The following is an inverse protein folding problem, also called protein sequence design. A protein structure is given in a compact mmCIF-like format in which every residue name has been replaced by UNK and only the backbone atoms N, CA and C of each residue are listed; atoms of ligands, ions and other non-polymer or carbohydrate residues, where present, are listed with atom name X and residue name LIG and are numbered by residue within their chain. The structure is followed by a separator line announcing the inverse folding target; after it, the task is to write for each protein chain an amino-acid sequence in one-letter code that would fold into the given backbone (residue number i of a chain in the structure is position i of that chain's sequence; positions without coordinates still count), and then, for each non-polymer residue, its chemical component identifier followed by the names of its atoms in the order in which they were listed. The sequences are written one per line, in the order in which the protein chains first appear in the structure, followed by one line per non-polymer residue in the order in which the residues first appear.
data_IF_610270796794
#
_entry.id   IF_610270796794
#
_cell.length_a   1.000
_cell.length_b   1.000
_cell.length_c   1.000
_cell.angle_alpha   90.00
_cell.angle_beta   90.00
_cell.angle_gamma   90.00
#
_symmetry.space_group_name_H-M   'P 1'
#
loop_
_entity.id
_entity.type
_entity.pdbx_description
1 polymer ?
#
# COMPACT_ATOMS: atom_id res chain seq x y z
N UNK A 1 -26.53 -26.40 -13.78
CA UNK A 1 -25.70 -25.33 -13.62
C UNK A 1 -25.17 -24.91 -12.62
N UNK A 2 -24.07 -25.02 -12.21
CA UNK A 2 -23.30 -24.24 -11.15
C UNK A 2 -23.12 -23.23 -11.23
N UNK A 3 -23.85 -22.15 -10.78
CA UNK A 3 -23.59 -20.78 -10.38
C UNK A 3 -22.52 -20.64 -9.41
N UNK A 4 -21.24 -21.11 -9.42
CA UNK A 4 -19.97 -21.17 -8.60
C UNK A 4 -19.25 -19.36 -8.48
N UNK A 5 -19.54 -18.76 -9.50
CA UNK A 5 -19.35 -17.48 -9.49
C UNK A 5 -19.94 -16.44 -8.82
N UNK A 6 -21.71 -16.92 -8.77
CA UNK A 6 -22.15 -15.82 -8.16
C UNK A 6 -22.27 -16.19 -6.57
N UNK A 7 -21.91 -17.56 -6.35
CA UNK A 7 -21.67 -17.70 -4.38
C UNK A 7 -20.49 -16.94 -4.31
N UNK A 8 -19.59 -17.44 -4.98
CA UNK A 8 -18.24 -16.77 -4.77
C UNK A 8 -18.22 -15.03 -4.59
N UNK A 9 -19.01 -14.84 -5.59
CA UNK A 9 -18.74 -12.97 -5.52
C UNK A 9 -19.80 -12.42 -4.52
N UNK A 10 -20.92 -13.36 -3.57
CA UNK A 10 -21.42 -12.72 -2.72
C UNK A 10 -20.61 -12.80 -1.70
N UNK A 11 -19.81 -14.27 -0.97
CA UNK A 11 -18.90 -14.71 0.09
C UNK A 11 -18.13 -13.70 0.24
N UNK A 12 -17.09 -13.64 -0.93
CA UNK A 12 -16.05 -13.05 -0.50
C UNK A 12 -15.90 -12.00 0.19
N UNK A 13 -15.29 -11.80 0.98
CA UNK A 13 -14.44 -10.69 2.07
C UNK A 13 -13.10 -10.71 1.74
N UNK A 14 -12.96 -9.38 1.10
CA UNK A 14 -11.24 -8.61 0.91
C UNK A 14 -11.05 -7.42 1.69
N UNK A 15 -11.49 -7.27 2.75
CA UNK A 15 -11.36 -5.79 3.24
C UNK A 15 -9.66 -5.40 3.12
N UNK A 16 -9.75 -3.96 2.97
CA UNK A 16 -8.48 -2.90 2.48
C UNK A 16 -7.84 -3.47 3.89
N UNK A 17 -7.03 -4.13 4.51
CA UNK A 17 -5.77 -4.73 5.28
C UNK A 17 -4.70 -3.78 5.30
N UNK A 18 -4.33 -3.69 3.65
CA UNK A 18 -2.89 -2.78 4.22
C UNK A 18 -2.93 -1.38 4.06
N UNK A 19 -2.26 -0.52 5.03
CA UNK A 19 -2.34 0.99 4.80
C UNK A 19 -1.04 1.61 4.00
N UNK A 20 -1.31 2.19 2.79
CA UNK A 20 -0.90 2.99 2.49
C UNK A 20 -0.03 4.26 3.23
N UNK A 21 0.89 4.49 3.91
CA UNK A 21 1.39 5.54 5.00
C UNK A 21 2.05 6.84 3.86
N UNK A 22 2.24 6.55 2.23
CA UNK A 22 2.82 7.91 1.72
C UNK A 22 1.28 8.25 1.38
N UNK A 23 0.17 7.61 1.04
CA UNK A 23 -1.08 8.11 0.61
C UNK A 23 -1.90 8.02 1.48
N UNK A 24 -1.57 7.75 2.55
CA UNK A 24 -2.63 8.05 3.50
C UNK A 24 -4.17 7.30 3.53
N UNK A 25 -4.01 6.11 2.58
CA UNK A 25 -5.02 5.50 2.55
C UNK A 25 -5.13 3.63 2.57
N UNK A 26 -6.27 3.31 3.12
CA UNK A 26 -5.95 1.41 3.13
C UNK A 26 -6.07 1.29 1.40
N UNK A 27 -5.54 0.32 1.48
CA UNK A 27 -5.69 -0.83 0.66
C UNK A 27 -5.72 -2.35 0.48
N UNK A 28 -6.17 -2.83 -0.27
CA UNK A 28 -6.02 -4.26 -0.47
C UNK A 28 -4.79 -4.72 -1.61
N UNK A 29 -3.89 -5.70 -1.59
CA UNK A 29 -3.13 -6.15 -2.44
C UNK A 29 -3.77 -6.97 -3.41
N UNK A 30 -2.74 -7.82 -4.49
CA UNK A 30 -3.39 -9.17 -5.28
C UNK A 30 -3.54 -9.65 -4.01
N UNK A 31 -2.38 -10.09 -3.00
CA UNK A 31 -2.60 -10.93 -2.70
C UNK A 31 -3.35 -11.45 -1.27
N UNK A 32 -3.88 -10.29 -0.76
CA UNK A 32 -4.89 -10.16 0.40
C UNK A 32 -6.52 -10.65 -0.29
N UNK A 33 -6.34 -10.86 -1.71
CA UNK A 33 -7.73 -10.97 -3.01
C UNK A 33 -7.13 -13.11 -2.70
N UNK A 34 -6.38 -12.72 -3.19
CA UNK A 34 -5.87 -14.25 -3.58
C UNK A 34 -5.96 -15.62 -2.11
N UNK A 35 -5.91 -14.77 -1.04
CA UNK A 35 -5.62 -15.30 0.18
C UNK A 35 -7.17 -15.44 0.36
N UNK A 36 -8.27 -14.46 0.87
CA UNK A 36 -9.19 -14.43 1.04
C UNK A 36 -10.52 -15.25 -0.25
N UNK A 37 -9.98 -15.45 -1.13
CA UNK A 37 -10.51 -16.42 -2.31
C UNK A 37 -10.39 -18.17 -2.10
N UNK A 38 -9.54 -18.17 -2.06
CA UNK A 38 -8.90 -19.96 -1.74
C UNK A 38 -9.61 -20.65 -0.72
N UNK A 39 -10.32 -20.30 0.41
CA UNK A 39 -11.67 -21.24 1.11
C UNK A 39 -12.39 -21.31 0.13
N UNK A 40 -12.75 -20.25 -0.55
CA UNK A 40 -14.40 -20.45 -1.91
C UNK A 40 -14.32 -21.35 -2.95
N UNK A 41 -12.73 -20.93 -3.32
CA UNK A 41 -12.35 -22.03 -4.41
C UNK A 41 -12.43 -23.33 -4.13
N UNK A 42 -11.89 -23.76 -3.18
CA UNK A 42 -11.93 -25.46 -2.19
C UNK A 42 -13.55 -25.31 -2.05
N UNK A 43 -14.52 -24.44 -1.44
CA UNK A 43 -15.72 -24.98 -0.96
C UNK A 43 -16.70 -25.24 -2.50
N UNK A 44 -16.44 -24.40 -3.35
CA UNK A 44 -16.83 -24.18 -4.91
C UNK A 44 -16.44 -25.49 -5.58
N UNK A 45 -15.58 -25.74 -5.37
CA UNK A 45 -14.68 -26.65 -6.37
C UNK A 45 -14.49 -26.13 -7.84
N UNK A 46 -13.63 -25.34 -7.47
CA UNK A 46 -13.33 -24.00 -8.39
C UNK A 46 -11.82 -23.91 -8.82
N UNK A 47 -11.03 -23.95 -9.81
CA UNK A 47 -9.38 -23.27 -9.37
C UNK A 47 -9.65 -22.03 -10.23
N UNK A 48 -8.95 -21.24 -10.41
CA UNK A 48 -8.36 -19.77 -10.15
C UNK A 48 -7.00 -19.62 -11.11
N UNK A 49 -6.77 -19.50 -12.57
CA UNK A 49 -5.63 -18.84 -13.12
C UNK A 49 -5.56 -17.69 -12.96
N UNK A 50 -4.23 -17.18 -13.04
CA UNK A 50 -3.82 -15.72 -14.06
C UNK A 50 -2.89 -15.73 -14.26
N UNK A 51 -2.84 -15.45 -15.84
CA UNK A 51 -1.45 -15.15 -16.67
C UNK A 51 -1.63 -13.53 -17.39
N UNK A 52 -0.59 -13.16 -17.56
CA UNK A 52 -0.28 -11.77 -17.74
C UNK A 52 0.22 -12.40 -19.35
N UNK A 53 0.34 -10.75 -19.87
CA UNK A 53 0.79 -10.90 -21.45
C UNK A 53 0.99 -9.28 -21.42
N UNK A 54 2.54 -9.13 -22.32
CA UNK A 54 3.33 -7.76 -22.28
C UNK A 54 2.29 -7.33 -23.64
N UNK A 55 1.84 -6.18 -23.76
CA UNK A 55 0.83 -6.07 -25.02
C UNK A 55 1.31 -4.39 -25.00
N UNK A 56 1.17 -4.37 -26.79
CA UNK A 56 1.99 -2.74 -26.45
C UNK A 56 0.54 -1.78 -27.61
N UNK A 57 0.38 -1.17 -27.19
CA UNK A 57 -0.78 0.45 -27.21
C UNK A 57 0.02 1.26 -27.79
N UNK A 58 0.37 2.19 -28.99
CA UNK A 58 0.71 2.64 -29.57
C UNK A 58 2.51 2.51 -29.32
N UNK A 59 3.18 3.65 -28.50
CA UNK A 59 4.28 3.60 -28.26
C UNK A 59 4.29 3.19 -26.69
N UNK A 60 3.25 2.81 -25.86
CA UNK A 60 3.57 2.24 -24.75
C UNK A 60 3.11 1.21 -24.66
N UNK A 61 3.94 0.25 -23.78
CA UNK A 61 4.07 -1.01 -23.00
C UNK A 61 2.34 -1.35 -21.98
N UNK A 62 2.03 -2.33 -22.16
CA UNK A 62 0.98 -2.46 -20.82
C UNK A 62 1.38 -4.14 -20.20
N UNK A 63 0.90 -4.49 -18.78
CA UNK A 63 0.63 -5.71 -18.33
C UNK A 63 -0.34 -5.94 -18.83
N UNK A 64 -1.18 -6.82 -19.64
CA UNK A 64 -2.31 -7.12 -19.35
C UNK A 64 -2.37 -8.24 -18.96
N UNK A 65 -3.28 -8.39 -17.45
CA UNK A 65 -3.83 -9.66 -16.65
C UNK A 65 -5.38 -10.21 -17.27
N UNK A 66 -4.90 -11.20 -16.92
CA UNK A 66 -5.99 -12.40 -17.24
C UNK A 66 -6.40 -13.30 -16.31
N UNK A 67 -7.57 -13.00 -15.21
CA UNK A 67 -8.06 -13.92 -13.89
C UNK A 67 -9.30 -14.69 -14.66
N UNK A 68 -8.99 -16.34 -14.42
CA UNK A 68 -10.21 -17.17 -15.49
C UNK A 68 -10.11 -18.29 -14.03
N UNK A 69 -11.43 -17.68 -13.52
CA UNK A 69 -12.03 -19.27 -12.91
C UNK A 69 -12.57 -20.38 -13.65
N UNK A 70 -11.74 -21.45 -12.88
CA UNK A 70 -12.80 -22.95 -14.15
C UNK A 70 -13.54 -23.88 -12.89
N UNK A 71 -14.58 -24.43 -13.22
CA UNK A 71 -14.73 -25.69 -12.66
C UNK A 71 -13.72 -26.73 -12.03
N UNK A 72 -14.08 -27.59 -11.50
CA UNK A 72 -12.98 -28.85 -11.65
C UNK A 72 -12.90 -29.77 -12.60
N UNK A 73 -13.79 -29.65 -13.35
CA UNK A 73 -13.55 -30.47 -14.71
C UNK A 73 -13.10 -29.35 -16.08
N UNK A 74 -12.28 -28.20 -15.97
CA UNK A 74 -11.86 -27.38 -16.54
C UNK A 74 -12.53 -26.66 -17.38
N UNK A 75 -13.92 -26.42 -17.20
CA UNK A 75 -14.64 -25.70 -17.68
C UNK A 75 -14.86 -24.16 -17.34
N UNK A 76 -14.60 -23.16 -17.87
CA UNK A 76 -14.13 -21.86 -17.74
C UNK A 76 -16.01 -21.12 -17.58
N UNK A 77 -15.72 -21.00 -15.99
CA UNK A 77 -17.12 -19.89 -14.92
C UNK A 77 -17.46 -18.52 -15.62
N UNK A 78 -15.71 -18.04 -16.03
CA UNK A 78 -15.73 -16.70 -16.12
C UNK A 78 -14.40 -16.28 -16.18
N UNK A 79 -14.04 -15.19 -16.77
CA UNK A 79 -12.85 -14.73 -16.99
C UNK A 79 -13.03 -13.00 -16.74
N UNK A 80 -12.41 -12.54 -16.56
CA UNK A 80 -11.71 -10.59 -16.09
C UNK A 80 -9.99 -10.45 -17.01
N UNK A 81 -10.29 -8.98 -17.23
CA UNK A 81 -8.81 -8.85 -18.24
C UNK A 81 -8.90 -7.27 -17.28
N UNK A 82 -7.94 -7.29 -17.07
CA UNK A 82 -7.15 -5.46 -17.05
C UNK A 82 -6.10 -5.22 -17.12
N UNK A 83 -5.62 -3.91 -17.31
CA UNK A 83 -4.17 -3.89 -17.69
C UNK A 83 -3.78 -3.17 -17.01
N UNK A 84 -2.68 -2.48 -16.96
CA UNK A 84 -1.60 -1.84 -15.86
C UNK A 84 -0.46 -1.30 -16.95
N UNK A 85 -0.07 0.26 -17.04
CA UNK A 85 0.78 0.65 -17.73
C UNK A 85 1.96 0.20 -17.27
N UNK A 86 3.36 -0.36 -18.17
CA UNK A 86 4.25 -0.45 -17.46
C UNK A 86 5.12 1.01 -18.28
N UNK A 87 5.43 1.50 -16.75
CA UNK A 87 6.58 2.45 -17.11
C UNK A 87 8.06 2.69 -17.71
N UNK A 88 8.61 2.95 -18.33
CA UNK A 88 9.79 3.27 -18.58
C UNK A 88 11.23 2.89 -17.98
N UNK A 89 10.79 3.84 -17.43
CA UNK A 89 11.81 3.88 -15.96
C UNK A 89 10.82 4.49 -14.60
N UNK A 90 11.51 4.27 -13.35
CA UNK A 90 11.02 4.61 -11.80
C UNK A 90 12.16 4.58 -11.29
N UNK A 91 12.02 5.50 -10.47
CA UNK A 91 13.13 5.99 -9.99
C UNK A 91 13.00 5.33 -8.66
N UNK A 92 14.34 4.43 -8.40
CA UNK A 92 14.56 3.57 -7.10
C UNK A 92 14.04 2.26 -7.65
N UNK A 93 13.54 1.84 -9.19
CA UNK A 93 13.42 0.59 -9.19
C UNK A 93 13.77 0.35 -9.98
N UNK A 94 14.59 -1.12 -10.58
CA UNK A 94 15.07 -1.76 -11.57
C UNK A 94 14.02 -2.11 -13.00
N UNK A 95 14.06 -2.60 -13.72
CA UNK A 95 13.34 -2.75 -14.88
C UNK A 95 12.16 -4.29 -14.79
N UNK A 96 12.74 -5.03 -13.91
CA UNK A 96 12.08 -6.02 -13.43
C UNK A 96 11.21 -5.92 -11.89
N UNK A 97 11.46 -4.92 -11.65
CA UNK A 97 10.58 -4.24 -10.44
C UNK A 97 9.42 -3.93 -11.07
N UNK A 98 9.80 -2.78 -11.93
CA UNK A 98 8.76 -1.71 -12.54
C UNK A 98 7.90 -2.81 -13.46
N UNK A 99 7.98 -3.68 -14.05
CA UNK A 99 7.48 -4.72 -14.70
C UNK A 99 6.34 -5.44 -13.83
N UNK A 100 7.14 -6.08 -12.70
CA UNK A 100 6.78 -6.65 -11.37
C UNK A 100 5.71 -6.08 -10.77
N UNK A 101 5.58 -4.83 -10.96
CA UNK A 101 4.53 -3.88 -9.83
C UNK A 101 3.51 -3.57 -10.90
N UNK A 102 3.52 -3.06 -12.15
CA UNK A 102 2.70 -3.56 -13.31
C UNK A 102 1.50 -4.18 -13.26
N UNK A 103 2.65 -5.76 -13.39
CA UNK A 103 1.96 -7.16 -13.03
C UNK A 103 0.95 -6.96 -11.90
N UNK A 104 0.87 -6.82 -11.16
CA UNK A 104 0.49 -7.02 -9.18
C UNK A 104 -0.56 -6.36 -9.75
N UNK A 105 -0.81 -5.06 -10.51
CA UNK A 105 -1.49 -3.97 -10.14
C UNK A 105 -2.63 -4.55 -11.48
N UNK A 106 -2.17 -5.19 -12.69
CA UNK A 106 -3.44 -5.39 -13.00
C UNK A 106 -3.91 -6.80 -12.72
N UNK A 107 -3.33 -7.86 -12.06
CA UNK A 107 -3.38 -8.66 -11.64
C UNK A 107 -4.63 -8.36 -10.75
N UNK A 108 -4.54 -7.54 -9.45
CA UNK A 108 -5.50 -6.65 -8.75
C UNK A 108 -6.72 -6.52 -9.40
N UNK A 109 -6.89 -5.56 -10.31
CA UNK A 109 -7.61 -5.21 -10.82
C UNK A 109 -8.56 -6.18 -11.84
N UNK A 110 -7.77 -7.04 -12.50
CA UNK A 110 -8.86 -8.37 -12.93
C UNK A 110 -9.28 -9.33 -11.93
N UNK A 111 -8.63 -8.94 -10.58
CA UNK A 111 -9.35 -9.40 -9.81
C UNK A 111 -10.68 -9.34 -9.32
N UNK A 112 -10.52 -7.70 -9.09
CA UNK A 112 -11.59 -6.71 -8.34
C UNK A 112 -12.84 -6.66 -9.78
N UNK A 113 -12.63 -7.01 -10.65
CA UNK A 113 -13.63 -7.36 -12.48
C UNK A 113 -14.36 -8.63 -11.97
N UNK A 114 -13.36 -9.32 -12.05
CA UNK A 114 -13.83 -11.22 -12.05
C UNK A 114 -15.30 -11.40 -10.63
N UNK A 115 -14.67 -10.99 -9.50
CA UNK A 115 -15.24 -11.19 -8.34
C UNK A 115 -16.20 -10.10 -7.87
N UNK A 116 -16.48 -8.42 -8.53
CA UNK A 116 -17.11 -7.62 -8.51
C UNK A 116 -16.73 -7.00 -6.98
N UNK A 117 -15.26 -6.75 -6.55
CA UNK A 117 -14.84 -6.58 -5.35
C UNK A 117 -15.17 -5.02 -5.84
N UNK A 118 -15.65 -4.11 -5.02
CA UNK A 118 -15.96 -2.72 -4.67
C UNK A 118 -14.55 -2.08 -4.50
N UNK A 119 -14.18 -1.59 -4.87
CA UNK A 119 -13.50 -0.18 -4.52
C UNK A 119 -13.86 1.23 -4.43
N UNK A 120 -14.35 1.28 -3.62
CA UNK A 120 -15.68 2.37 -3.16
C UNK A 120 -14.77 3.59 -2.95
N UNK A 121 -13.83 3.93 -3.45
CA UNK A 121 -13.43 5.51 -3.19
C UNK A 121 -12.97 5.45 -4.87
N UNK A 122 -14.06 5.92 -5.72
CA UNK A 122 -14.16 6.63 -7.26
C UNK A 122 -13.05 7.74 -6.81
N UNK A 123 -12.01 7.71 -8.10
CA UNK A 123 -11.33 8.80 -8.22
C UNK A 123 -11.77 9.85 -8.62
N UNK A 124 -13.44 9.81 -9.23
CA UNK A 124 -13.97 10.99 -9.40
C UNK A 124 -14.76 11.88 -8.20
N UNK A 125 -14.86 11.26 -7.22
CA UNK A 125 -15.34 11.41 -6.27
C UNK A 125 -14.69 12.90 -4.94
N UNK A 126 -15.17 13.87 -5.03
CA UNK A 126 -14.58 14.71 -3.95
C UNK A 126 -13.99 15.29 -3.01
N UNK A 127 -13.99 14.13 -2.53
CA UNK A 127 -12.94 13.49 -1.30
C UNK A 127 -11.36 13.17 -2.23
N UNK A 128 -11.21 12.98 -3.34
CA UNK A 128 -9.92 13.02 -4.04
C UNK A 128 -9.32 13.74 -4.77
N UNK A 129 -10.60 15.20 -4.53
CA UNK A 129 -10.35 16.33 -5.06
C UNK A 129 -9.71 17.35 -3.74
N UNK A 130 -10.50 17.04 -3.03
CA UNK A 130 -10.25 17.70 -1.44
C UNK A 130 -8.72 17.23 -1.26
N UNK A 131 -8.32 16.63 -1.39
CA UNK A 131 -7.03 15.64 -1.38
C UNK A 131 -5.71 15.97 -2.26
N UNK A 132 -6.02 16.53 -3.54
CA UNK A 132 -5.19 17.26 -4.61
C UNK A 132 -5.17 18.67 -4.03
N UNK A 133 -4.55 19.28 -2.92
CA UNK A 133 -4.08 20.48 -3.40
C UNK A 133 -2.73 20.49 -3.78
N UNK A 134 -2.59 21.09 -4.54
CA UNK A 134 -1.25 21.52 -6.18
C UNK A 134 -0.34 20.58 -5.01
N UNK A 135 0.43 19.33 -6.07
CA UNK A 135 1.52 18.77 -5.61
C UNK A 135 2.73 19.83 -4.92
N UNK A 136 3.20 20.14 -3.95
CA UNK A 136 4.67 20.57 -3.91
C UNK A 136 5.28 19.55 -4.33
N UNK A 137 7.00 20.15 -4.83
CA UNK A 137 7.62 19.40 -6.40
C UNK A 137 7.92 17.99 -6.00
N UNK A 138 8.46 16.81 -6.48
CA UNK A 138 9.00 15.58 -6.42
C UNK A 138 10.00 15.70 -5.46
N UNK A 139 10.76 16.20 -5.14
CA UNK A 139 11.84 16.46 -4.64
C UNK A 139 11.72 16.45 -2.94
N UNK A 140 10.25 16.94 -2.61
CA UNK A 140 10.20 17.47 -1.36
C UNK A 140 9.79 15.92 -0.70
N UNK A 141 9.15 15.45 -1.82
CA UNK A 141 8.53 14.04 -1.38
C UNK A 141 9.25 12.93 -0.67
N UNK A 142 10.22 12.80 -1.31
CA UNK A 142 11.37 11.62 -1.87
C UNK A 142 12.27 12.19 -0.27
N UNK A 143 12.94 13.42 0.19
CA UNK A 143 13.29 14.11 1.29
C UNK A 143 12.50 13.38 2.62
N UNK A 144 11.69 13.65 2.52
CA UNK A 144 10.86 13.30 4.08
C UNK A 144 11.16 11.73 4.09
N UNK A 145 10.87 11.11 3.07
CA UNK A 145 10.61 9.71 3.09
C UNK A 145 12.05 9.02 3.99
N UNK A 146 13.06 9.76 3.11
CA UNK A 146 14.44 9.52 3.16
C UNK A 146 14.87 9.80 4.88
N UNK A 147 14.42 10.79 5.18
CA UNK A 147 14.19 11.33 6.56
C UNK A 147 13.70 10.37 7.74
N UNK A 148 12.34 9.87 7.27
CA UNK A 148 11.39 9.09 8.28
C UNK A 148 12.54 7.70 8.03
N UNK A 149 13.05 7.01 6.93
CA UNK A 149 13.90 6.03 7.14
C UNK A 149 14.94 5.92 7.96
N UNK A 150 15.80 6.87 8.13
CA UNK A 150 16.73 7.53 9.04
C UNK A 150 16.46 7.71 10.50
N UNK A 151 15.26 7.87 10.75
CA UNK A 151 14.44 8.23 11.90
C UNK A 151 14.26 7.09 12.58
N UNK A 152 13.62 5.78 12.01
CA UNK A 152 13.57 5.15 12.09
C UNK A 152 14.09 3.50 12.75
N UNK A 153 15.66 3.91 11.46
CA UNK A 153 16.51 3.23 12.37
C UNK A 153 17.46 3.24 13.51
N UNK A 154 17.50 4.60 13.62
CA UNK A 154 17.93 5.58 14.92
C UNK A 154 17.63 5.08 16.23
N UNK A 155 16.03 4.92 16.13
CA UNK A 155 14.99 4.64 16.84
C UNK A 155 15.12 3.14 17.24
N UNK A 156 15.17 2.28 16.33
CA UNK A 156 15.69 0.43 16.45
C UNK A 156 17.02 0.33 16.79
N UNK A 157 18.00 1.01 16.66
CA UNK A 157 19.16 0.82 17.10
C UNK A 157 19.50 1.33 18.55
N UNK A 158 18.58 2.22 18.80
CA UNK A 158 18.27 2.95 20.34
C UNK A 158 18.03 2.19 21.20
N UNK A 159 16.67 1.39 20.89
CA UNK A 159 15.81 0.40 21.54
C UNK A 159 14.70 1.79 22.16
N UNK A 160 14.33 2.43 21.69
CA UNK A 160 13.42 3.61 22.39
C UNK A 160 12.04 3.21 21.71
N UNK A 161 10.98 3.21 22.62
CA UNK A 161 9.97 2.90 21.91
C UNK A 161 9.17 4.48 21.12
N UNK A 162 8.43 4.42 20.19
CA UNK A 162 8.15 5.49 19.52
C UNK A 162 7.13 6.44 20.15
N UNK A 163 6.26 5.86 21.07
CA UNK A 163 5.42 6.54 22.29
C UNK A 163 6.59 7.13 23.13
N UNK A 164 7.32 6.88 24.00
CA UNK A 164 8.16 8.01 24.74
C UNK A 164 8.96 8.92 23.94
N UNK A 165 9.23 8.70 22.42
CA UNK A 165 9.80 9.75 21.88
C UNK A 165 9.10 10.44 21.70
N UNK A 166 7.34 10.53 21.17
CA UNK A 166 6.36 11.64 20.84
C UNK A 166 6.32 12.19 22.42
N UNK A 167 6.36 11.53 23.21
CA UNK A 167 5.94 12.16 24.78
C UNK A 167 6.98 13.01 25.06
N UNK A 168 8.41 12.52 24.89
CA UNK A 168 9.88 13.94 25.35
C UNK A 168 8.97 15.01 24.11
N UNK A 169 8.84 14.70 23.36
CA UNK A 169 9.30 15.71 22.26
C UNK A 169 7.77 16.63 22.63
N UNK A 170 6.16 16.12 22.65
CA UNK A 170 5.25 17.16 23.22
C UNK A 170 5.74 17.74 24.57
N UNK A 171 6.25 17.45 25.68
CA UNK A 171 6.83 17.82 26.90
C UNK A 171 7.96 18.69 26.77
N UNK A 172 8.51 18.64 26.13
CA UNK A 172 9.97 19.74 25.39
C UNK A 172 9.79 20.62 24.69
N UNK A 173 8.85 20.55 23.84
CA UNK A 173 8.40 21.38 22.69
C UNK A 173 7.42 22.06 22.56
N UNK A 174 6.62 23.42 23.22
CA UNK A 174 5.20 23.80 23.66
C UNK A 174 5.30 24.50 21.67
N UNK A 175 5.95 24.20 21.00
CA UNK A 175 5.58 24.89 19.63
C UNK A 175 5.06 23.55 18.69
N UNK A 176 4.74 22.35 19.16
CA UNK A 176 4.79 21.21 18.55
C UNK A 176 2.87 21.29 19.16
N UNK A 177 2.04 20.77 17.37
CA UNK A 177 1.11 20.53 17.91
C UNK A 177 0.64 19.50 18.55
N UNK A 178 -0.03 19.81 19.51
CA UNK A 178 -0.75 18.58 20.70
C UNK A 178 -1.10 17.50 20.16
N UNK A 179 -2.02 17.06 18.79
CA UNK A 179 -2.18 16.30 18.34
C UNK A 179 -1.59 15.79 16.85
N UNK A 180 0.00 16.05 17.02
CA UNK A 180 1.14 15.74 16.39
C UNK A 180 1.00 14.23 16.42
N UNK A 181 1.30 13.47 15.91
CA UNK A 181 1.78 12.15 15.34
C UNK A 181 3.05 11.81 15.14
N UNK A 182 3.77 10.97 15.20
CA UNK A 182 5.01 10.30 14.59
C UNK A 182 5.03 10.76 12.89
N UNK A 183 4.30 10.01 12.50
CA UNK A 183 4.14 10.37 11.24
C UNK A 183 3.52 11.69 10.57
N UNK A 184 3.14 12.64 11.28
CA UNK A 184 2.78 14.09 11.12
C UNK A 184 3.82 15.11 11.19
N UNK A 185 5.18 14.38 11.60
CA UNK A 185 5.73 15.45 12.05
C UNK A 185 6.30 15.96 10.55
N UNK A 186 7.23 17.72 10.85
CA UNK A 186 7.06 18.29 9.74
C UNK A 186 8.88 17.99 9.32
N UNK A 187 9.24 17.87 8.25
CA UNK A 187 10.54 18.14 7.96
C UNK A 187 11.32 18.53 8.51
N UNK A 188 11.63 20.10 8.84
CA UNK A 188 12.17 20.63 9.83
C UNK A 188 12.63 20.04 11.15
N UNK A 189 11.26 19.22 11.36
CA UNK A 189 11.60 18.57 13.08
C UNK A 189 12.39 17.11 12.58
N UNK A 190 12.17 16.63 11.71
CA UNK A 190 13.20 15.52 11.15
C UNK A 190 14.24 15.23 11.42
N UNK A 191 14.70 16.87 10.97
CA UNK A 191 16.06 16.99 10.20
C UNK A 191 16.88 16.72 11.47
N UNK A 192 15.78 18.18 12.53
CA UNK A 192 16.91 18.11 14.08
C UNK A 192 16.51 17.15 14.60
N UNK A 193 15.62 16.37 14.85
CA UNK A 193 15.58 15.07 15.50
C UNK A 193 16.50 13.97 15.10
N UNK A 194 16.80 13.78 13.97
CA UNK A 194 18.10 12.87 13.37
C UNK A 194 19.40 13.60 13.74
N UNK A 195 19.52 14.47 13.93
CA UNK A 195 20.94 15.57 13.83
C UNK A 195 21.25 15.35 15.57
N UNK A 196 20.14 15.59 16.41
CA UNK A 196 20.10 15.64 18.15
C UNK A 196 19.62 14.16 18.72
N UNK A 197 19.62 13.07 17.44
CA UNK A 197 18.65 11.77 18.16
C UNK A 197 19.79 10.97 19.49
N UNK A 198 20.79 10.93 19.57
CA UNK A 198 21.48 10.77 20.56
C UNK A 198 21.61 11.14 21.49
N UNK A 199 21.45 12.45 21.62
CA UNK A 199 21.03 13.54 22.74
C UNK A 199 19.97 13.24 23.29
N UNK A 200 19.01 12.68 22.58
CA UNK A 200 17.13 12.89 23.06
C UNK A 200 17.41 11.79 23.60
N UNK A 201 17.73 10.48 23.06
CA UNK A 201 17.81 9.25 23.23
C UNK A 201 18.29 9.02 24.89
N UNK A 202 19.42 9.52 24.89
CA UNK A 202 19.89 9.52 26.46
C UNK A 202 18.90 10.22 27.37
N UNK A 203 18.37 11.04 27.18
CA UNK A 203 17.44 12.01 27.95
C UNK A 203 16.12 10.88 28.21
N UNK A 204 15.43 10.70 27.09
CA UNK A 204 14.84 9.31 27.57
C UNK A 204 14.79 8.54 28.40
N UNK A 205 16.27 7.65 28.06
CA UNK A 205 16.59 6.72 29.18
C UNK A 205 16.38 7.15 30.29
N UNK A 206 16.96 8.15 30.71
CA UNK A 206 17.26 8.83 32.03
C UNK A 206 15.93 9.23 32.70
N UNK A 207 15.14 9.49 31.99
CA UNK A 207 13.18 9.90 32.43
C UNK A 207 12.94 8.58 32.81
N UNK A 208 13.33 7.48 32.32
CA UNK A 208 12.70 5.80 32.14
C UNK A 208 13.29 5.25 33.22
N UNK A 209 14.70 5.74 34.23
CA UNK A 209 14.90 4.97 35.05
C UNK A 209 14.71 5.59 36.35
N UNK A 210 13.78 7.05 36.27
CA UNK A 210 13.85 7.69 37.58
C UNK A 210 12.45 7.37 38.07
N UNK A 211 11.45 6.54 36.88
CA UNK A 211 10.19 6.71 36.99
C UNK A 211 9.93 5.32 37.08
#
# INVERSE_FOLDING_TARGET
MSNAIIFIQNELKAPKGQFNSFGRYKYRSCEDILEAVKPLLYKYSCSLNISDEVVMAGDRFYIKATATLRKDTGEVVSSSVAFAREDESKKGMDGAQVTGAASSYARKYALNGLFCIDDTKDADTDEYTKNTKPEKEPAEKDKNLNLYSQLSKKISESKIEIDALMKYLKANDKRLPKDVTYESLPEKYLEALIKNFDSISKKIKADDADA
#
